data_IF_231089975404
#
_entry.id   IF_231089975404
#
_cell.length_a   1.000
_cell.length_b   1.000
_cell.length_c   1.000
_cell.angle_alpha   90.00
_cell.angle_beta   90.00
_cell.angle_gamma   90.00
#
_symmetry.space_group_name_H-M   'P 1'
#
loop_
_entity.id
_entity.type
_entity.pdbx_description
1 polymer ?
#
# COMPACT_ATOMS: atom_id res chain seq x y z
N UNK A 1 -18.40 -16.96 9.05
CA UNK A 1 -18.36 -15.92 9.95
C UNK A 1 -18.52 -16.32 11.53
N UNK A 2 -17.04 -16.17 12.01
CA UNK A 2 -16.86 -16.67 13.58
C UNK A 2 -16.46 -15.78 14.04
N UNK A 3 -16.12 -14.71 13.66
CA UNK A 3 -14.80 -13.68 13.98
C UNK A 3 -15.91 -12.51 14.49
N UNK A 4 -16.77 -12.27 14.82
CA UNK A 4 -17.63 -11.75 16.07
C UNK A 4 -18.01 -12.31 17.24
N UNK A 5 -17.82 -13.44 17.52
CA UNK A 5 -18.11 -13.94 18.63
C UNK A 5 -16.54 -13.90 19.45
N UNK A 6 -15.87 -13.45 19.31
CA UNK A 6 -14.62 -13.35 20.39
C UNK A 6 -14.45 -11.78 20.79
N UNK A 7 -15.42 -10.62 20.53
CA UNK A 7 -15.21 -9.40 20.91
C UNK A 7 -15.89 -9.48 22.21
N UNK A 8 -16.82 -10.60 22.50
CA UNK A 8 -17.85 -10.50 23.69
C UNK A 8 -17.54 -11.09 24.65
N UNK A 9 -16.54 -11.36 25.07
CA UNK A 9 -15.61 -11.82 26.60
C UNK A 9 -14.17 -11.32 26.92
N UNK A 10 -14.06 -10.08 27.18
CA UNK A 10 -13.08 -9.44 27.89
C UNK A 10 -13.63 -8.23 28.92
N UNK A 11 -13.99 -8.87 29.97
CA UNK A 11 -14.65 -7.83 30.52
C UNK A 11 -14.10 -8.77 32.60
N UNK A 12 -12.81 -9.01 32.31
CA UNK A 12 -11.75 -9.85 33.86
C UNK A 12 -10.66 -9.62 33.70
N UNK A 13 -9.85 -8.46 33.51
CA UNK A 13 -8.29 -8.09 33.62
C UNK A 13 -7.70 -6.90 34.10
N UNK A 14 -8.82 -6.40 34.94
CA UNK A 14 -8.44 -5.31 35.75
C UNK A 14 -7.37 -5.71 36.86
N UNK A 15 -5.69 -5.07 36.36
CA UNK A 15 -4.97 -5.24 37.87
C UNK A 15 -3.24 -5.76 36.98
N UNK A 16 -3.34 -4.78 35.94
CA UNK A 16 -1.61 -5.08 34.95
C UNK A 16 -1.25 -3.47 34.92
N UNK A 17 -2.05 -2.26 35.10
CA UNK A 17 -1.87 -1.39 33.88
C UNK A 17 -1.07 -0.35 34.37
N UNK A 18 0.27 -0.78 35.26
CA UNK A 18 0.77 0.48 36.22
C UNK A 18 2.64 0.25 36.03
N UNK A 19 3.02 -0.18 34.54
CA UNK A 19 4.51 -0.39 34.70
C UNK A 19 5.00 -0.11 33.42
N UNK A 20 4.21 0.68 32.25
CA UNK A 20 4.21 0.93 31.17
C UNK A 20 4.30 2.64 31.17
N UNK A 21 5.43 3.01 32.14
CA UNK A 21 5.47 5.06 31.64
C UNK A 21 6.52 5.20 30.97
N UNK A 22 7.81 4.32 30.64
CA UNK A 22 8.90 4.78 30.33
C UNK A 22 9.39 4.04 28.91
N UNK A 23 8.53 3.95 27.53
CA UNK A 23 8.95 4.03 26.84
C UNK A 23 9.37 5.28 25.77
N UNK A 24 10.52 5.88 26.70
CA UNK A 24 10.53 7.39 25.32
C UNK A 24 10.65 6.91 24.13
N UNK A 25 9.78 6.91 23.40
CA UNK A 25 9.51 6.70 22.30
C UNK A 25 10.92 8.43 21.43
N UNK A 26 11.72 7.77 21.76
CA UNK A 26 13.18 9.08 21.14
C UNK A 26 12.59 9.28 19.70
N UNK A 27 12.24 10.60 19.28
CA UNK A 27 11.80 10.63 18.08
C UNK A 27 13.15 10.43 17.25
N UNK A 28 13.46 9.08 16.95
CA UNK A 28 14.30 9.03 15.97
C UNK A 28 14.57 9.92 14.51
N UNK A 29 15.05 11.36 14.44
CA UNK A 29 15.09 11.92 13.32
C UNK A 29 15.61 11.13 12.03
N UNK A 30 14.71 9.70 11.74
CA UNK A 30 15.03 9.42 10.51
C UNK A 30 14.95 10.09 9.40
N UNK A 31 16.36 10.48 9.10
CA UNK A 31 16.35 11.50 7.75
C UNK A 31 15.49 11.16 6.62
N UNK A 32 13.97 12.14 6.77
CA UNK A 32 12.82 11.83 5.67
C UNK A 32 13.29 11.62 4.28
N UNK A 33 14.16 11.87 3.77
CA UNK A 33 14.94 11.50 2.61
C UNK A 33 16.33 10.72 2.49
N UNK A 34 15.79 9.38 2.62
CA UNK A 34 16.44 8.27 2.52
C UNK A 34 16.52 8.11 0.23
N UNK A 35 17.07 8.44 -0.18
CA UNK A 35 17.42 8.58 -1.68
C UNK A 35 17.12 6.71 -1.72
N UNK A 36 16.23 6.38 -2.81
CA UNK A 36 15.97 4.82 -2.93
C UNK A 36 17.05 4.85 -3.57
N UNK A 37 17.39 3.49 -3.77
CA UNK A 37 18.31 3.39 -4.92
C UNK A 37 18.44 2.85 -6.22
N UNK A 38 16.60 2.75 -6.68
CA UNK A 38 15.96 3.43 -7.72
C UNK A 38 15.69 2.14 -8.56
N UNK A 39 16.03 0.69 -7.82
CA UNK A 39 16.01 -0.89 -8.41
C UNK A 39 14.45 -1.67 -7.97
N UNK A 40 13.55 -0.38 -7.77
CA UNK A 40 12.40 -1.22 -7.78
C UNK A 40 11.57 -0.77 -8.74
N UNK A 41 11.09 -2.24 -9.45
CA UNK A 41 10.30 -2.31 -10.86
C UNK A 41 8.82 -2.16 -9.88
N UNK A 42 8.13 -0.80 -10.48
CA UNK A 42 6.52 -0.87 -9.87
C UNK A 42 5.78 -1.54 -11.55
N UNK A 43 4.63 -2.40 -11.15
CA UNK A 43 3.42 -2.38 -11.83
C UNK A 43 2.46 -2.03 -11.83
N UNK A 44 0.93 -1.70 -12.54
CA UNK A 44 -0.12 -1.16 -11.86
C UNK A 44 -1.12 -1.91 -13.25
N UNK A 45 -2.10 -2.18 -12.82
CA UNK A 45 -3.50 -2.96 -13.06
C UNK A 45 -4.09 -1.82 -13.81
N UNK A 46 -4.22 -2.50 -15.29
CA UNK A 46 -5.32 -1.22 -15.90
C UNK A 46 -6.57 -1.33 -15.99
N UNK A 47 -6.90 -2.51 -15.49
CA UNK A 47 -8.74 -2.80 -14.90
C UNK A 47 -9.03 -1.81 -13.84
N UNK A 48 -8.35 -1.22 -13.03
CA UNK A 48 -8.51 -0.45 -12.17
C UNK A 48 -9.01 0.87 -12.36
N UNK A 49 -8.52 1.64 -13.81
CA UNK A 49 -8.37 2.60 -14.32
C UNK A 49 -9.32 2.49 -15.86
N UNK A 50 -10.22 1.35 -16.21
CA UNK A 50 -10.75 1.62 -17.61
C UNK A 50 -11.85 3.03 -17.29
N UNK A 51 -11.88 3.70 -16.67
CA UNK A 51 -12.33 4.89 -17.31
C UNK A 51 -11.25 5.49 -18.05
N UNK A 52 -10.19 5.96 -18.26
CA UNK A 52 -9.15 6.19 -18.49
C UNK A 52 -8.78 5.47 -20.13
N UNK A 53 -8.83 6.14 -21.53
CA UNK A 53 -7.90 5.15 -22.66
C UNK A 53 -6.96 4.79 -22.45
N UNK A 54 -6.54 3.90 -22.99
CA UNK A 54 -5.50 3.18 -22.80
C UNK A 54 -3.96 3.80 -22.97
N UNK A 55 -4.46 4.59 -24.36
CA UNK A 55 -3.12 5.76 -24.78
C UNK A 55 -2.78 6.45 -23.45
N UNK A 56 -3.69 7.09 -23.32
CA UNK A 56 -3.84 8.63 -22.54
C UNK A 56 -3.13 8.34 -21.24
N UNK A 57 -3.43 6.54 -20.54
CA UNK A 57 -3.28 5.95 -19.56
C UNK A 57 -1.65 5.60 -19.84
N UNK A 58 -1.32 4.93 -21.15
CA UNK A 58 0.27 4.84 -21.16
C UNK A 58 1.10 5.87 -20.84
N UNK A 59 0.79 7.09 -21.31
CA UNK A 59 1.54 8.52 -21.54
C UNK A 59 1.81 8.82 -20.10
N UNK A 60 0.74 8.75 -19.42
CA UNK A 60 0.68 9.01 -18.11
C UNK A 60 1.99 8.10 -17.18
N UNK A 61 1.82 6.86 -17.46
CA UNK A 61 2.85 6.12 -16.92
C UNK A 61 4.13 6.39 -17.08
N UNK A 62 4.48 6.50 -18.49
CA UNK A 62 5.71 7.15 -19.24
C UNK A 62 6.33 8.43 -18.41
N UNK A 63 5.37 8.84 -17.94
CA UNK A 63 5.67 10.26 -17.00
C UNK A 63 6.63 10.17 -15.78
N UNK A 64 5.26 8.75 -15.24
CA UNK A 64 5.68 7.97 -13.55
C UNK A 64 7.06 7.31 -13.49
N UNK A 65 7.31 6.81 -15.01
CA UNK A 65 8.77 5.96 -14.81
C UNK A 65 8.00 4.36 -15.10
N UNK A 66 6.86 4.38 -14.81
CA UNK A 66 6.42 2.64 -14.46
C UNK A 66 6.09 2.51 -16.21
N UNK A 67 6.81 0.81 -16.51
CA UNK A 67 7.28 0.55 -17.71
C UNK A 67 6.21 -0.98 -17.43
N UNK A 68 5.25 -0.84 -16.64
CA UNK A 68 5.17 -2.76 -16.53
C UNK A 68 3.34 -2.90 -16.08
N UNK A 69 3.08 -2.80 -17.29
CA UNK A 69 0.70 -2.53 -16.95
C UNK A 69 0.95 -4.69 -16.75
N UNK A 70 -0.31 -5.18 -16.21
CA UNK A 70 -0.90 -6.10 -15.93
C UNK A 70 -2.82 -5.86 -16.16
N UNK A 71 -3.42 -7.04 -16.49
CA UNK A 71 -4.87 -7.27 -17.02
C UNK A 71 -5.12 -6.36 -18.28
N UNK A 72 -4.67 -6.21 -19.10
CA UNK A 72 -4.83 -5.92 -20.18
C UNK A 72 -5.51 -6.51 -22.05
N UNK A 73 -6.85 -5.99 -21.94
CA UNK A 73 -7.15 -7.28 -22.57
C UNK A 73 -6.72 -7.66 -24.19
N UNK A 74 -7.33 -9.00 -24.71
CA UNK A 74 -6.69 -9.29 -25.87
C UNK A 74 -7.11 -7.94 -26.96
N UNK A 75 -8.41 -7.72 -26.89
CA UNK A 75 -8.38 -6.59 -27.80
C UNK A 75 -7.54 -4.84 -28.02
N UNK A 76 -7.00 -5.19 -27.51
CA UNK A 76 -6.16 -3.99 -26.76
C UNK A 76 -4.45 -4.48 -27.28
N UNK A 77 -4.35 -6.01 -27.00
CA UNK A 77 -2.85 -6.20 -27.54
C UNK A 77 -2.06 -5.95 -28.92
N UNK A 78 -3.41 -5.41 -30.02
CA UNK A 78 -2.95 -5.16 -31.36
C UNK A 78 -2.19 -3.56 -31.22
N UNK A 79 -1.12 -3.27 -30.25
CA UNK A 79 -0.54 -1.97 -30.01
C UNK A 79 -0.18 -1.21 -31.11
#
# INVERSE_FOLDING_TARGET
MKRRKFIGTSTAATMGLLTLQNAAAGDTIIPQNKIRKGNINHSVCYWCYNSIPLDTFLQNLNTLGIKAIDLVGPEDWPL
#
